data_IF_256592581242
#
_entry.id   IF_256592581242
#
_cell.length_a   1.000
_cell.length_b   1.000
_cell.length_c   1.000
_cell.angle_alpha   90.00
_cell.angle_beta   90.00
_cell.angle_gamma   90.00
#
_symmetry.space_group_name_H-M   'P 1'
#
loop_
_entity.id
_entity.type
_entity.pdbx_description
1 polymer ?
#
# COMPACT_ATOMS: atom_id res chain seq x y z
N UNK A 1 -5.79 16.99 -14.50
CA UNK A 1 -4.78 16.24 -13.43
C UNK A 1 -4.67 15.04 -13.75
N UNK A 2 -3.13 14.81 -14.21
CA UNK A 2 -2.89 13.39 -14.29
C UNK A 2 -2.89 12.42 -12.84
N UNK A 3 -3.23 11.52 -13.00
CA UNK A 3 -2.99 10.53 -11.84
C UNK A 3 -1.58 10.13 -11.87
N UNK A 4 -0.78 10.85 -10.86
CA UNK A 4 0.08 9.75 -10.27
C UNK A 4 0.41 9.44 -9.69
N UNK A 5 1.10 7.75 -10.77
CA UNK A 5 0.06 6.12 -9.90
C UNK A 5 2.08 6.32 -8.91
N UNK A 6 1.64 5.69 -7.79
CA UNK A 6 2.50 5.34 -6.68
C UNK A 6 3.18 4.13 -7.80
N UNK A 7 4.69 4.34 -6.85
CA UNK A 7 5.99 3.40 -7.68
C UNK A 7 6.96 2.91 -6.29
N UNK A 8 7.20 1.56 -6.53
CA UNK A 8 8.42 1.13 -5.20
C UNK A 8 9.60 0.47 -5.74
N UNK A 9 10.87 1.58 -4.89
CA UNK A 9 12.14 1.19 -5.69
C UNK A 9 13.05 0.74 -4.31
N UNK A 10 14.06 0.20 -4.52
CA UNK A 10 15.07 0.21 -3.62
C UNK A 10 15.81 1.41 -3.22
N UNK A 11 15.95 2.13 -2.04
CA UNK A 11 17.65 2.88 -2.60
C UNK A 11 18.26 2.72 -1.50
N UNK A 12 19.33 2.62 -1.16
CA UNK A 12 20.37 2.18 0.13
C UNK A 12 19.98 1.51 0.88
N UNK A 13 19.74 0.09 0.62
CA UNK A 13 19.27 -1.05 1.38
C UNK A 13 17.60 -0.76 1.77
N UNK A 14 17.23 0.20 1.37
CA UNK A 14 15.74 0.21 2.00
C UNK A 14 14.38 0.10 0.74
N UNK A 15 13.24 -0.38 0.98
CA UNK A 15 12.42 -0.22 0.13
C UNK A 15 11.56 1.13 0.64
N UNK A 16 11.63 2.37 -0.99
CA UNK A 16 11.11 3.36 -0.47
C UNK A 16 9.96 3.46 -1.50
N UNK A 17 8.43 3.82 -0.59
CA UNK A 17 7.06 3.70 -1.48
C UNK A 17 6.88 4.85 -1.73
N UNK A 18 6.49 5.45 -2.86
CA UNK A 18 5.94 6.66 -3.21
C UNK A 18 4.39 6.49 -3.48
N UNK A 19 3.26 7.09 -2.94
CA UNK A 19 2.38 7.43 -3.45
C UNK A 19 1.68 8.81 -2.96
N UNK A 20 0.85 8.97 -4.37
CA UNK A 20 0.00 10.56 -4.48
C UNK A 20 -0.19 10.56 -2.83
N UNK A 21 -0.79 11.81 -2.50
CA UNK A 21 -1.06 12.36 -1.44
C UNK A 21 -3.10 12.30 -0.99
N UNK A 22 -3.22 11.80 -2.22
CA UNK A 22 -4.64 11.50 -2.06
C UNK A 22 -5.03 9.92 -1.76
N UNK A 23 -3.74 8.97 -1.48
CA UNK A 23 -4.11 7.70 -1.10
C UNK A 23 -3.73 7.62 0.12
N UNK A 24 -2.91 8.23 0.49
CA UNK A 24 -2.49 8.20 2.04
C UNK A 24 -3.60 7.76 2.98
N UNK A 25 -4.79 8.81 2.68
CA UNK A 25 -5.56 8.05 3.92
C UNK A 25 -6.23 6.42 3.67
N UNK A 26 -6.47 6.53 2.42
CA UNK A 26 -6.58 4.73 1.93
C UNK A 26 -5.91 4.09 2.49
N UNK A 27 -4.38 4.08 2.47
CA UNK A 27 -3.25 3.11 2.69
C UNK A 27 -3.76 3.02 4.09
N UNK A 28 -3.61 4.51 5.18
CA UNK A 28 -3.78 4.66 6.60
C UNK A 28 -5.08 3.60 7.08
N UNK A 29 -6.06 4.21 7.03
CA UNK A 29 -7.13 3.17 7.34
C UNK A 29 -6.84 1.68 6.85
N UNK A 30 -6.34 0.56 5.86
CA UNK A 30 -6.18 0.06 5.13
C UNK A 30 -4.68 -1.23 6.45
N UNK A 31 -3.93 -0.09 6.68
CA UNK A 31 -2.55 -0.97 7.47
C UNK A 31 -3.09 -0.63 8.61
N UNK A 32 -4.12 0.17 9.29
CA UNK A 32 -4.24 0.23 10.71
C UNK A 32 -4.68 -1.42 11.17
N UNK A 33 -4.75 -0.93 12.90
CA UNK A 33 -5.37 -2.59 13.40
C UNK A 33 -6.49 -2.06 13.33
N UNK A 34 -6.95 -3.07 12.94
CA UNK A 34 -8.89 -3.64 13.35
C UNK A 34 -9.09 -4.02 14.58
N UNK A 35 -9.60 -3.07 15.52
CA UNK A 35 -10.29 -3.98 16.55
C UNK A 35 -11.39 -5.11 16.26
N UNK A 36 -11.75 -5.42 14.92
CA UNK A 36 -12.62 -6.36 14.58
C UNK A 36 -11.90 -7.71 14.02
N UNK A 37 -12.63 -8.71 14.64
CA UNK A 37 -12.65 -10.22 14.68
C UNK A 37 -13.35 -10.21 13.25
N UNK A 38 -14.01 -9.48 12.90
CA UNK A 38 -14.86 -9.79 11.30
C UNK A 38 -13.98 -9.55 9.71
N UNK A 39 -13.95 -10.63 9.32
CA UNK A 39 -13.36 -10.17 7.73
C UNK A 39 -13.54 -8.65 7.38
N UNK A 40 -12.05 -7.98 7.33
CA UNK A 40 -11.96 -6.49 6.72
C UNK A 40 -12.66 -6.59 5.59
N UNK A 41 -13.00 -5.19 5.57
CA UNK A 41 -14.02 -4.60 4.33
C UNK A 41 -12.93 -5.29 2.94
N UNK A 42 -13.74 -5.72 1.59
CA UNK A 42 -13.45 -6.17 0.94
C UNK A 42 -12.18 -4.62 -0.28
N UNK A 43 -12.42 -3.52 -0.01
CA UNK A 43 -11.82 -2.92 0.36
C UNK A 43 -10.54 -2.38 0.49
N UNK A 44 -10.03 -2.58 1.73
CA UNK A 44 -8.84 -2.73 2.61
C UNK A 44 -8.07 -4.13 2.53
N UNK A 45 -8.58 -4.92 1.96
CA UNK A 45 -8.46 -6.32 1.19
C UNK A 45 -7.29 -6.38 0.11
N UNK A 46 -7.55 -5.24 -0.95
CA UNK A 46 -7.34 -5.07 -1.86
C UNK A 46 -6.09 -4.17 -1.88
N UNK A 47 -6.00 -3.00 -1.10
CA UNK A 47 -4.95 -1.93 -1.24
C UNK A 47 -3.75 -2.50 -0.21
N UNK A 48 -3.96 -3.85 0.20
CA UNK A 48 -2.53 -4.96 1.34
C UNK A 48 -2.36 -5.73 0.11
N UNK A 49 -3.08 -6.81 -0.37
CA UNK A 49 -2.33 -7.26 -1.55
C UNK A 49 -1.57 -6.67 -2.73
N UNK A 50 -2.36 -5.49 -3.12
CA UNK A 50 -1.32 -4.39 -4.25
C UNK A 50 -0.06 -4.17 -3.91
N UNK A 51 -0.02 -3.97 -2.53
CA UNK A 51 1.26 -3.23 -1.94
C UNK A 51 1.66 -4.75 -1.28
N UNK A 52 1.33 -5.79 -0.96
CA UNK A 52 2.23 -7.37 -0.97
C UNK A 52 2.89 -7.29 -2.37
N UNK A 53 2.15 -7.02 -3.54
CA UNK A 53 2.91 -7.58 -4.98
C UNK A 53 3.93 -6.57 -4.88
N UNK A 54 3.71 -5.37 -4.81
CA UNK A 54 4.62 -3.97 -5.11
C UNK A 54 6.23 -4.48 -4.37
N UNK A 55 5.57 -4.78 -2.73
CA UNK A 55 7.10 -4.86 -1.90
C UNK A 55 7.58 -6.48 -2.49
N UNK A 56 6.84 -7.97 -3.17
CA UNK A 56 7.14 -8.48 -3.41
C UNK A 56 8.38 -8.67 -4.99
N UNK A 57 8.21 -7.49 -5.66
CA UNK A 57 8.78 -7.33 -7.00
C UNK A 57 10.02 -6.92 -6.77
N UNK A 58 10.47 -6.35 -5.68
CA UNK A 58 11.96 -5.67 -5.33
C UNK A 58 12.36 -6.12 -4.85
N UNK A 59 12.24 -7.91 -4.16
CA UNK A 59 13.10 -8.98 -3.57
C UNK A 59 13.78 -9.69 -5.01
N UNK A 60 13.18 -9.50 -5.85
CA UNK A 60 14.15 -10.51 -6.89
C UNK A 60 14.96 -9.44 -7.81
#
# INVERSE_FOLDING_TARGET
MSPEAGSVKVEEGMAVIRIPLSEVHGLRVALGPCPCTAPKSTATADVRQRLAVALGRIRT
#
